data_IF_246457997277
#
_entry.id   IF_246457997277
#
_cell.length_a   1.000
_cell.length_b   1.000
_cell.length_c   1.000
_cell.angle_alpha   90.00
_cell.angle_beta   90.00
_cell.angle_gamma   90.00
#
_symmetry.space_group_name_H-M   'P 1'
#
loop_
_entity.id
_entity.type
_entity.pdbx_description
1 polymer ?
#
# COMPACT_ATOMS: atom_id res chain seq x y z
N UNK A 1 5.59 -13.34 18.13
CA UNK A 1 5.94 -11.17 17.43
C UNK A 1 4.88 -10.88 18.18
N UNK A 2 5.06 -8.84 18.35
CA UNK A 2 3.73 -8.16 18.39
C UNK A 2 3.74 -7.38 17.01
N UNK A 3 2.71 -6.36 16.52
CA UNK A 3 2.35 -6.26 15.04
C UNK A 3 1.20 -4.88 15.78
N UNK A 4 1.15 -3.92 15.33
CA UNK A 4 0.81 -3.09 15.94
C UNK A 4 0.11 -2.86 15.01
N UNK A 5 -1.55 -2.66 14.59
CA UNK A 5 -2.58 -1.98 13.33
C UNK A 5 -2.73 -0.79 13.57
N UNK A 6 -2.92 -0.09 12.83
CA UNK A 6 -3.78 1.32 12.58
C UNK A 6 -4.65 1.35 11.31
N UNK A 7 -5.56 1.99 11.58
CA UNK A 7 -6.42 2.47 10.74
C UNK A 7 -6.46 3.49 9.84
N UNK A 8 -6.34 5.01 9.82
CA UNK A 8 -6.29 5.77 9.20
C UNK A 8 -5.54 6.94 9.77
N UNK A 9 -4.25 6.76 9.06
CA UNK A 9 -3.18 8.09 10.11
C UNK A 9 -3.68 9.74 10.11
N UNK A 10 -3.94 9.99 8.94
CA UNK A 10 -4.22 11.49 8.42
C UNK A 10 -2.79 12.57 8.88
N UNK A 11 -1.48 11.94 8.66
CA UNK A 11 -0.69 12.49 9.09
C UNK A 11 -0.13 12.48 10.43
N UNK A 12 -0.84 12.01 11.06
CA UNK A 12 -0.64 12.12 12.75
C UNK A 12 0.67 11.21 13.38
N UNK A 13 1.86 11.04 12.63
CA UNK A 13 2.46 9.64 12.66
C UNK A 13 2.90 9.87 14.10
N UNK A 14 3.49 10.99 14.87
CA UNK A 14 3.83 11.40 15.90
C UNK A 14 3.16 10.87 17.15
N UNK A 15 2.03 11.16 16.91
CA UNK A 15 0.84 10.46 17.93
C UNK A 15 0.42 9.13 18.06
N UNK A 16 0.73 8.73 16.55
CA UNK A 16 0.71 7.09 17.02
C UNK A 16 2.05 6.59 17.53
N UNK A 17 3.59 7.07 16.99
CA UNK A 17 4.63 6.32 17.91
C UNK A 17 4.55 6.88 19.00
N UNK A 18 3.86 8.00 19.58
CA UNK A 18 4.11 8.18 20.42
C UNK A 18 3.01 7.40 21.76
N UNK A 19 1.87 6.87 20.90
CA UNK A 19 1.06 5.94 21.46
C UNK A 19 1.62 4.55 21.64
N UNK A 20 2.73 4.07 20.35
CA UNK A 20 3.27 2.82 20.88
C UNK A 20 4.27 2.81 21.96
N UNK A 21 4.79 3.82 22.01
CA UNK A 21 6.08 4.01 22.87
C UNK A 21 5.34 3.68 24.54
N UNK A 22 4.33 4.18 24.47
CA UNK A 22 3.51 4.34 25.61
C UNK A 22 3.14 2.81 25.62
N UNK A 23 2.59 2.17 24.83
CA UNK A 23 1.98 1.00 25.31
C UNK A 23 3.30 -0.31 25.53
N UNK A 24 4.35 0.07 24.80
CA UNK A 24 5.77 -0.56 24.90
C UNK A 24 5.83 -0.68 26.41
N UNK A 25 5.94 0.58 26.73
CA UNK A 25 6.34 0.83 28.09
C UNK A 25 5.53 0.54 29.57
N UNK A 26 4.25 0.35 29.09
CA UNK A 26 3.22 -0.11 30.04
C UNK A 26 3.30 -1.44 30.11
N UNK A 27 3.21 -1.99 28.98
CA UNK A 27 3.02 -3.02 29.09
C UNK A 27 4.20 -4.35 29.14
N UNK A 28 5.62 -3.89 29.12
CA UNK A 28 6.58 -4.29 28.80
C UNK A 28 6.88 -5.64 27.45
N UNK A 29 6.85 -4.83 26.21
CA UNK A 29 6.93 -5.46 24.76
C UNK A 29 7.50 -4.69 24.04
N UNK A 30 7.63 -5.38 22.85
CA UNK A 30 8.35 -4.39 21.99
C UNK A 30 7.27 -4.47 20.57
N UNK A 31 7.09 -3.60 20.11
CA UNK A 31 5.91 -3.66 18.76
C UNK A 31 7.48 -4.10 17.31
N UNK A 32 7.06 -5.13 16.77
CA UNK A 32 8.24 -5.35 15.67
C UNK A 32 7.67 -4.82 14.13
N UNK A 33 6.24 -4.29 13.91
CA UNK A 33 5.93 -4.25 13.19
C UNK A 33 4.63 -3.41 13.30
N UNK A 34 4.50 -2.00 12.63
CA UNK A 34 3.49 -1.17 12.85
C UNK A 34 2.98 -1.43 10.98
N UNK A 35 1.67 -2.10 11.07
CA UNK A 35 1.01 -1.63 9.65
C UNK A 35 -0.16 -0.63 10.03
N UNK A 36 -0.05 0.44 9.11
CA UNK A 36 -1.27 1.53 8.76
C UNK A 36 -2.40 0.94 7.35
N UNK A 37 -3.56 0.89 7.59
CA UNK A 37 -4.64 0.49 6.63
C UNK A 37 -4.84 1.85 5.52
N UNK A 38 -4.20 2.95 5.56
CA UNK A 38 -4.31 3.98 4.44
C UNK A 38 -4.61 5.54 5.10
N UNK A 39 -4.33 6.17 4.26
CA UNK A 39 -5.15 7.60 4.57
C UNK A 39 -3.51 8.37 5.15
N UNK A 40 -2.39 7.94 4.82
CA UNK A 40 -0.97 7.86 5.59
C UNK A 40 -0.72 9.19 5.31
N UNK A 41 -1.21 10.06 4.53
CA UNK A 41 -0.57 11.78 4.22
C UNK A 41 1.16 11.80 4.17
N UNK A 42 1.73 11.12 3.41
CA UNK A 42 3.31 11.00 3.42
C UNK A 42 3.83 12.59 2.40
N UNK A 43 3.03 13.66 2.97
CA UNK A 43 3.66 15.14 2.62
C UNK A 43 4.61 15.22 2.41
N UNK A 44 5.83 15.78 1.19
CA UNK A 44 7.08 16.11 1.38
C UNK A 44 7.33 17.82 1.24
N UNK A 45 6.17 18.23 0.79
CA UNK A 45 6.47 19.68 0.60
C UNK A 45 5.21 20.05 -0.17
N UNK A 46 5.12 21.61 -0.02
CA UNK A 46 3.89 22.01 -0.64
C UNK A 46 2.75 21.60 -1.49
N UNK A 47 3.74 21.10 -2.61
CA UNK A 47 3.26 20.58 -3.57
C UNK A 47 2.78 19.10 -3.93
N UNK A 48 3.12 17.97 -2.88
CA UNK A 48 2.58 17.42 -2.19
C UNK A 48 1.45 17.41 -1.62
N UNK A 49 1.46 18.14 -0.69
CA UNK A 49 -0.05 18.74 -0.12
C UNK A 49 -1.09 19.17 -1.55
N UNK A 50 -0.89 20.43 -2.20
CA UNK A 50 -1.64 20.76 -3.44
C UNK A 50 -2.21 19.56 -4.28
N UNK A 51 -1.60 18.77 -4.62
CA UNK A 51 -1.73 16.86 -5.27
C UNK A 51 -3.14 16.01 -4.14
N UNK A 52 -3.12 16.89 -2.85
CA UNK A 52 -3.97 16.30 -2.59
C UNK A 52 -5.26 16.19 -2.47
N UNK A 53 -6.18 15.52 -2.59
CA UNK A 53 -7.76 14.92 -2.36
C UNK A 53 -8.65 15.44 -1.31
N UNK A 54 -8.35 16.59 -0.86
CA UNK A 54 -8.79 17.60 0.56
C UNK A 54 -9.26 18.69 0.85
N UNK A 55 -10.33 19.30 0.95
CA UNK A 55 -11.20 20.64 1.15
C UNK A 55 -9.53 21.59 1.65
N UNK A 56 -9.35 22.52 0.96
CA UNK A 56 -8.24 23.17 1.18
C UNK A 56 -7.76 23.70 2.63
N UNK A 57 -9.01 24.00 3.14
CA UNK A 57 -9.30 24.27 4.87
C UNK A 57 -8.69 23.24 5.92
N UNK A 58 -8.75 21.85 4.81
CA UNK A 58 -8.51 20.69 6.27
C UNK A 58 -6.70 20.05 5.65
N UNK A 59 -6.72 20.94 4.66
CA UNK A 59 -4.50 20.55 3.84
C UNK A 59 -3.88 20.76 5.25
N UNK A 60 -3.22 20.45 5.73
CA UNK A 60 -1.79 20.61 6.38
C UNK A 60 -0.72 19.35 6.39
N UNK A 61 0.62 20.74 6.25
CA UNK A 61 1.67 19.43 6.39
C UNK A 61 2.17 18.29 7.42
N UNK A 62 1.38 18.78 8.12
CA UNK A 62 1.39 17.57 9.52
C UNK A 62 3.07 17.08 9.82
N UNK A 63 3.68 16.01 10.09
CA UNK A 63 4.73 16.11 10.56
C UNK A 63 5.75 15.10 9.77
N UNK A 64 5.31 14.40 8.82
CA UNK A 64 5.56 13.38 7.42
C UNK A 64 7.03 13.61 6.95
N UNK A 65 7.01 15.26 6.46
CA UNK A 65 8.15 15.77 5.79
C UNK A 65 9.19 15.76 7.04
N UNK A 66 9.21 15.49 8.13
CA UNK A 66 10.21 15.53 9.07
C UNK A 66 10.91 14.27 9.02
N UNK A 67 10.10 13.20 8.88
CA UNK A 67 10.60 11.99 8.50
C UNK A 67 12.01 11.47 7.52
N UNK A 68 10.74 12.48 6.15
CA UNK A 68 11.27 12.40 4.59
C UNK A 68 12.81 13.14 4.97
N UNK A 69 13.06 14.28 5.53
CA UNK A 69 14.05 15.33 6.10
C UNK A 69 14.91 14.67 6.66
N UNK A 70 14.89 13.30 7.45
CA UNK A 70 15.62 12.61 8.92
C UNK A 70 15.89 13.28 9.37
N UNK A 71 15.34 14.27 9.87
CA UNK A 71 14.74 15.12 11.56
C UNK A 71 14.29 14.27 12.42
N UNK A 72 13.31 13.44 11.98
CA UNK A 72 12.68 12.49 12.78
C UNK A 72 12.59 11.13 12.61
N UNK A 73 12.93 10.09 13.26
CA UNK A 73 12.83 8.65 12.96
C UNK A 73 12.10 8.05 13.82
N UNK A 74 11.29 7.05 12.55
CA UNK A 74 10.63 5.90 12.64
C UNK A 74 11.25 4.94 13.61
N UNK A 75 10.48 4.86 15.08
CA UNK A 75 10.71 4.19 16.40
C UNK A 75 10.83 2.98 15.89
N UNK A 76 9.53 2.05 14.88
CA UNK A 76 9.29 0.61 14.84
C UNK A 76 8.77 0.55 13.14
N UNK A 77 9.37 -0.57 12.38
CA UNK A 77 9.01 -0.44 11.11
C UNK A 77 7.84 -0.28 10.65
N UNK A 78 7.95 0.57 9.83
CA UNK A 78 6.28 0.96 9.23
C UNK A 78 5.76 0.41 7.82
N UNK A 79 5.05 -0.08 8.00
CA UNK A 79 4.72 -0.73 6.43
C UNK A 79 3.19 -0.03 6.22
N UNK A 80 2.59 0.50 5.05
CA UNK A 80 1.29 1.14 4.92
C UNK A 80 1.35 0.80 3.16
N UNK A 81 -0.03 1.00 3.40
CA UNK A 81 -1.16 0.85 2.06
C UNK A 81 -1.53 2.05 1.63
N UNK A 82 -2.10 2.95 0.44
CA UNK A 82 -2.31 4.04 0.48
C UNK A 82 -3.94 4.10 1.11
N UNK A 83 -4.85 5.15 0.64
CA UNK A 83 -5.86 5.65 1.23
C UNK A 83 -6.49 6.63 -0.45
N UNK A 84 -7.24 7.64 0.52
CA UNK A 84 -7.75 8.88 -0.60
C UNK A 84 -7.71 9.79 -0.45
N UNK A 85 -7.20 10.02 0.80
CA UNK A 85 -5.94 11.47 1.16
C UNK A 85 -4.43 11.10 1.14
N UNK A 86 -4.28 11.31 0.63
CA UNK A 86 -2.35 11.06 0.30
C UNK A 86 -1.61 12.18 -0.38
N UNK A 87 -0.70 12.29 -0.20
CA UNK A 87 0.24 12.78 -1.31
C UNK A 87 0.52 11.64 -2.72
N UNK A 88 -0.54 12.13 -3.18
CA UNK A 88 -0.84 11.12 -4.11
C UNK A 88 0.60 11.32 -5.61
N UNK A 89 1.19 12.16 -5.56
CA UNK A 89 2.19 12.75 -6.33
C UNK A 89 3.21 11.87 -6.13
N UNK A 90 3.60 11.74 -4.61
CA UNK A 90 4.74 10.96 -4.05
C UNK A 90 4.50 9.61 -4.63
N UNK A 91 3.19 8.88 -3.68
CA UNK A 91 3.14 7.77 -3.69
C UNK A 91 3.31 7.07 -5.39
N UNK A 92 2.71 8.33 -6.22
CA UNK A 92 2.38 7.65 -8.14
C UNK A 92 3.98 7.03 -8.07
N UNK A 93 5.19 7.57 -7.74
CA UNK A 93 6.49 7.28 -8.02
C UNK A 93 6.92 6.20 -7.48
N UNK A 94 5.76 5.46 -6.89
CA UNK A 94 6.24 3.71 -6.10
C UNK A 94 5.46 3.02 -6.76
N UNK A 95 4.46 2.77 -7.79
CA UNK A 95 3.99 2.07 -8.09
C UNK A 95 4.12 0.65 -7.73
N UNK A 96 5.24 -0.19 -7.50
CA UNK A 96 5.70 -1.33 -6.61
C UNK A 96 6.42 -1.32 -5.23
N UNK A 97 5.79 -0.35 -5.05
CA UNK A 97 6.00 0.21 -3.37
C UNK A 97 7.53 0.41 -2.98
N UNK A 98 7.82 0.59 -1.80
CA UNK A 98 9.54 1.49 -1.41
C UNK A 98 9.50 2.24 -0.51
N UNK A 99 10.96 2.47 0.05
CA UNK A 99 10.83 3.13 1.12
C UNK A 99 10.53 4.60 0.98
N UNK A 100 9.22 5.03 1.92
CA UNK A 100 9.37 6.93 1.57
C UNK A 100 9.84 7.85 2.58
N UNK A 101 10.58 7.06 3.64
CA UNK A 101 11.19 7.33 4.66
C UNK A 101 11.75 6.75 5.14
N UNK A 102 13.28 6.35 6.11
CA UNK A 102 13.85 5.44 6.53
C UNK A 102 12.77 4.69 7.47
N UNK A 103 12.97 3.38 7.77
CA UNK A 103 12.06 2.75 8.28
C UNK A 103 10.66 2.72 7.99
N UNK A 104 9.79 3.58 7.18
CA UNK A 104 8.87 3.25 6.46
C UNK A 104 8.54 3.01 5.25
N UNK A 105 8.13 2.04 4.71
CA UNK A 105 7.71 1.52 3.66
C UNK A 105 6.37 1.62 3.29
N UNK A 106 6.25 1.99 1.90
CA UNK A 106 4.98 1.94 1.30
C UNK A 106 4.87 0.59 0.12
N UNK A 107 3.69 -0.57 0.36
CA UNK A 107 3.75 -1.01 -0.21
C UNK A 107 2.85 -1.11 -1.76
N UNK A 108 3.09 0.45 -2.29
CA UNK A 108 2.32 0.18 -3.91
C UNK A 108 1.15 0.18 -3.79
N UNK A 109 0.88 0.16 -5.38
CA UNK A 109 -0.46 0.39 -6.16
C UNK A 109 -1.17 -1.07 -5.43
N UNK A 110 -0.70 -1.85 -5.53
CA UNK A 110 -0.80 -3.59 -4.76
C UNK A 110 0.68 -4.31 -4.70
N UNK A 111 0.97 -5.06 -3.84
CA UNK A 111 1.97 -6.03 -3.70
C UNK A 111 2.08 -6.97 -2.48
N UNK A 112 3.03 -7.85 -2.58
CA UNK A 112 2.65 -9.00 -1.27
C UNK A 112 4.30 -8.79 -1.12
N UNK A 113 4.77 -8.58 0.22
CA UNK A 113 6.38 -9.12 0.96
C UNK A 113 5.36 -9.89 2.23
N UNK A 114 7.09 -10.43 2.14
CA UNK A 114 7.29 -11.07 3.59
C UNK A 114 7.95 -10.15 4.41
N UNK A 115 7.04 -10.87 6.16
CA UNK A 115 8.05 -10.44 7.08
C UNK A 115 8.21 -11.34 8.10
N UNK A 116 9.26 -11.82 9.16
CA UNK A 116 9.66 -12.29 9.89
C UNK A 116 8.80 -13.75 9.64
N UNK A 117 9.09 -14.50 8.38
CA UNK A 117 8.04 -15.82 7.89
C UNK A 117 6.83 -15.12 7.67
N UNK A 118 5.94 -13.58 8.13
CA UNK A 118 4.56 -13.90 7.29
C UNK A 118 4.64 -13.40 6.35
N UNK A 119 3.40 -13.50 5.16
CA UNK A 119 3.18 -13.33 4.25
C UNK A 119 2.16 -11.83 3.89
N UNK A 120 2.26 -11.13 3.60
CA UNK A 120 1.77 -9.79 3.77
C UNK A 120 0.94 -9.16 2.44
N UNK A 121 0.60 -8.99 1.81
CA UNK A 121 -0.43 -8.70 1.23
C UNK A 121 -1.52 -7.55 1.06
N UNK A 122 -0.98 -6.35 0.32
CA UNK A 122 -2.13 -5.13 0.14
C UNK A 122 -2.47 -4.73 -1.38
N UNK A 123 -3.59 -3.98 -0.65
CA UNK A 123 -4.26 -2.93 -2.08
C UNK A 123 -4.11 -1.91 -1.71
N UNK A 124 -4.10 -0.51 -2.62
CA UNK A 124 -4.44 0.54 -1.99
C UNK A 124 -4.76 1.38 -2.81
N UNK A 125 -5.50 2.03 -2.16
CA UNK A 125 -6.59 3.20 -2.89
C UNK A 125 -8.05 2.73 -2.34
N UNK A 126 -9.24 3.26 -3.00
CA UNK A 126 -10.65 2.91 -2.91
C UNK A 126 -11.19 2.78 -3.87
N UNK A 127 -12.51 1.88 -4.13
CA UNK A 127 -12.95 1.02 -5.22
C UNK A 127 -14.08 2.45 -5.75
N UNK A 128 -13.84 2.88 -7.35
CA UNK A 128 -15.25 3.12 -8.25
C UNK A 128 -15.04 2.47 -9.37
N UNK A 129 -16.39 2.21 -9.72
CA UNK A 129 -16.19 1.58 -10.94
C UNK A 129 -16.30 2.24 -12.27
N UNK A 130 -16.21 3.82 -12.31
CA UNK A 130 -16.69 4.34 -13.61
C UNK A 130 -14.45 4.10 -13.79
N UNK A 131 -13.70 3.97 -12.77
CA UNK A 131 -12.20 4.22 -13.21
C UNK A 131 -11.80 2.58 -12.95
N UNK A 132 -12.22 1.60 -12.90
CA UNK A 132 -11.87 0.32 -12.89
C UNK A 132 -10.61 -0.10 -13.86
N UNK A 133 -11.65 0.22 -14.82
CA UNK A 133 -11.00 -0.45 -16.27
C UNK A 133 -10.08 0.68 -16.72
N UNK A 134 -9.82 2.07 -16.15
CA UNK A 134 -8.46 2.43 -16.42
C UNK A 134 -7.28 2.30 -16.52
N UNK A 135 -6.09 2.65 -17.02
CA UNK A 135 -5.02 2.73 -16.87
C UNK A 135 -4.70 3.64 -15.67
N UNK A 136 -3.55 3.82 -14.90
CA UNK A 136 -2.94 4.99 -14.23
C UNK A 136 -1.94 5.62 -14.97
N UNK A 137 -3.50 6.67 -15.56
CA UNK A 137 -2.82 8.06 -16.70
C UNK A 137 -2.51 9.18 -16.08
N UNK A 138 -3.05 9.47 -14.10
CA UNK A 138 -2.43 10.80 -13.95
C UNK A 138 -1.82 11.33 -14.27
N UNK A 139 -1.26 12.27 -14.42
CA UNK A 139 -0.23 13.19 -14.47
C UNK A 139 -0.23 14.78 -13.59
N UNK A 140 0.68 15.28 -13.03
CA UNK A 140 0.60 16.87 -12.44
C UNK A 140 0.25 18.02 -13.98
N UNK A 141 0.38 18.94 -13.60
CA UNK A 141 -0.53 19.57 -12.27
C UNK A 141 -2.47 18.66 -12.86
N UNK A 142 -2.56 17.94 -11.41
CA UNK A 142 -4.10 17.02 -10.92
C UNK A 142 -5.07 18.36 -11.47
N UNK A 143 -6.23 17.97 -12.01
CA UNK A 143 -7.16 18.10 -12.38
C UNK A 143 -8.03 17.76 -11.04
N UNK A 144 -9.57 18.11 -10.93
CA UNK A 144 -10.07 17.73 -10.14
C UNK A 144 -10.22 16.06 -10.18
N UNK A 145 -10.92 15.81 -11.54
CA UNK A 145 -11.01 14.63 -11.98
C UNK A 145 -9.68 13.55 -11.53
N UNK A 146 -8.45 14.23 -11.65
CA UNK A 146 -7.47 13.07 -11.74
C UNK A 146 -6.86 13.53 -9.90
N UNK A 147 -7.03 14.42 -9.41
CA UNK A 147 -6.81 14.32 -8.31
C UNK A 147 -7.81 12.85 -7.54
N UNK A 148 -8.89 12.62 -7.71
CA UNK A 148 -9.16 11.73 -7.65
C UNK A 148 -8.82 10.52 -8.21
N UNK A 149 -9.06 9.93 -9.77
CA UNK A 149 -8.49 8.91 -9.84
C UNK A 149 -7.44 8.07 -9.71
N UNK A 150 -6.25 9.27 -9.18
CA UNK A 150 -5.12 8.36 -8.78
C UNK A 150 -5.30 7.01 -7.94
N UNK A 151 -6.37 7.69 -6.68
CA UNK A 151 -5.93 6.96 -5.43
C UNK A 151 -7.14 5.49 -5.96
N UNK A 152 -7.86 5.49 -7.06
CA UNK A 152 -9.07 4.64 -7.14
C UNK A 152 -8.15 2.93 -7.74
N UNK A 153 -8.76 2.17 -7.28
CA UNK A 153 -8.20 0.81 -7.67
C UNK A 153 -8.62 -0.01 -8.94
N UNK A 154 -7.50 -0.22 -9.85
CA UNK A 154 -7.45 -0.82 -10.75
C UNK A 154 -7.79 -2.34 -11.61
N UNK A 155 -8.31 -2.41 -12.24
CA UNK A 155 -8.34 -3.72 -12.40
C UNK A 155 -7.03 -5.23 -12.05
N UNK A 156 -6.14 -4.14 -13.00
CA UNK A 156 -4.87 -4.93 -13.03
C UNK A 156 -4.45 -5.39 -11.52
N UNK A 157 -4.12 -4.55 -10.48
CA UNK A 157 -3.85 -4.76 -9.20
C UNK A 157 -4.56 -5.91 -9.00
N UNK A 158 -6.17 -5.86 -8.28
CA UNK A 158 -7.15 -6.73 -8.11
C UNK A 158 -7.03 -8.22 -9.07
N UNK A 159 -6.54 -7.92 -10.29
CA UNK A 159 -6.02 -9.47 -11.21
C UNK A 159 -4.72 -10.11 -10.41
N UNK A 160 -3.74 -9.29 -10.62
CA UNK A 160 -2.51 -10.20 -10.11
C UNK A 160 -2.61 -10.38 -8.85
N UNK A 161 -3.21 -9.91 -7.93
CA UNK A 161 -3.44 -10.29 -6.30
C UNK A 161 -4.00 -11.95 -6.63
N UNK A 162 -5.19 -11.65 -7.51
CA UNK A 162 -6.42 -12.93 -7.13
C UNK A 162 -5.39 -14.51 -8.01
N UNK A 163 -4.25 -13.78 -9.02
CA UNK A 163 -3.36 -14.84 -9.13
C UNK A 163 -2.39 -15.62 -7.99
N UNK A 164 -2.83 -15.23 -6.96
CA UNK A 164 -1.56 -15.95 -5.36
C UNK A 164 -2.52 -16.79 -5.31
N UNK A 165 -1.13 -17.74 -5.42
CA UNK A 165 -1.84 -19.52 -4.89
C UNK A 165 -1.26 -19.77 -3.07
N UNK A 166 -0.10 -19.38 -3.05
CA UNK A 166 0.23 -19.77 -1.92
C UNK A 166 -0.57 -19.12 -0.98
N UNK A 167 -0.88 -19.20 0.51
CA UNK A 167 -1.68 -18.47 1.64
C UNK A 167 -0.93 -17.76 1.77
N UNK A 168 -1.87 -16.69 1.99
CA UNK A 168 -1.70 -15.33 2.69
C UNK A 168 -2.16 -15.19 4.03
N UNK A 169 -1.15 -14.63 5.01
CA UNK A 169 -1.40 -14.23 6.05
C UNK A 169 -2.12 -12.93 6.75
N UNK A 170 -1.89 -11.98 5.91
CA UNK A 170 -2.51 -10.47 6.46
C UNK A 170 -2.85 -10.13 5.00
N UNK A 171 -3.98 -9.58 4.72
CA UNK A 171 -4.22 -8.67 3.87
C UNK A 171 -4.78 -7.40 3.93
N UNK A 172 -4.30 -6.29 3.40
CA UNK A 172 -4.96 -4.89 3.82
C UNK A 172 -5.10 -4.41 2.67
N UNK A 173 -6.25 -3.83 3.11
CA UNK A 173 -7.41 -2.99 1.80
C UNK A 173 -8.14 -1.48 2.52
N UNK A 174 -8.03 -0.79 2.10
CA UNK A 174 -7.94 0.96 2.68
C UNK A 174 -9.57 0.59 3.04
N UNK A 175 -10.45 0.53 2.01
CA UNK A 175 -11.88 0.33 2.28
C UNK A 175 -12.10 -0.99 2.30
N UNK A 176 -13.40 -1.44 2.86
CA UNK A 176 -13.45 -2.85 3.50
C UNK A 176 -14.45 -3.74 2.25
N UNK A 177 -14.30 -4.79 2.29
CA UNK A 177 -14.60 -5.93 1.49
C UNK A 177 -16.05 -5.72 1.63
N UNK A 178 -17.36 -5.69 0.35
CA UNK A 178 -18.33 -5.64 0.61
C UNK A 178 -18.87 -6.88 1.25
N UNK A 179 -20.21 -6.34 1.63
CA UNK A 179 -20.68 -7.78 2.74
C UNK A 179 -19.65 -8.02 4.04
N UNK A 180 -18.86 -7.43 4.61
CA UNK A 180 -18.32 -8.02 5.26
C UNK A 180 -18.68 -7.65 6.88
N UNK A 181 -19.37 -6.58 6.63
CA UNK A 181 -20.71 -6.31 7.67
C UNK A 181 -21.50 -7.30 8.06
N UNK A 182 -21.89 -8.33 7.36
CA UNK A 182 -23.08 -9.41 7.73
C UNK A 182 -22.57 -10.08 8.63
N UNK A 183 -21.08 -10.41 8.69
CA UNK A 183 -20.32 -11.29 9.75
C UNK A 183 -20.13 -10.76 10.91
N UNK A 184 -20.54 -9.83 11.03
CA UNK A 184 -20.31 -8.64 12.97
C UNK A 184 -21.03 -8.53 13.15
N UNK A 185 -21.65 -7.86 14.35
CA UNK A 185 -22.72 -6.76 14.72
C UNK A 185 -23.09 -5.85 14.21
N UNK A 186 -23.90 -6.09 13.32
CA UNK A 186 -24.23 -5.16 12.25
C UNK A 186 -25.05 -4.19 12.66
N UNK A 187 -26.30 -4.20 14.07
CA UNK A 187 -27.30 -3.49 14.62
C UNK A 187 -26.16 -2.36 15.65
N UNK A 188 -24.94 -3.47 16.54
CA UNK A 188 -24.06 -1.95 16.42
C UNK A 188 -23.29 -1.32 15.66
N UNK A 189 -23.09 -1.40 14.84
CA UNK A 189 -22.54 -0.51 13.53
C UNK A 189 -23.29 0.23 12.65
N UNK A 190 -24.60 0.21 12.59
CA UNK A 190 -26.26 1.36 12.26
C UNK A 190 -25.93 1.98 13.35
N UNK A 191 -26.00 1.79 14.86
CA UNK A 191 -26.42 2.64 15.91
C UNK A 191 -25.52 3.24 15.71
N UNK A 192 -23.64 3.06 15.74
CA UNK A 192 -22.67 4.11 15.69
C UNK A 192 -23.01 4.99 13.98
N UNK A 193 -22.79 4.68 13.18
CA UNK A 193 -22.88 5.30 12.04
C UNK A 193 -24.36 4.67 10.86
N UNK A 194 -25.30 5.63 11.51
CA UNK A 194 -26.99 5.25 10.89
C UNK A 194 -26.96 5.28 9.47
N UNK A 195 -26.63 6.05 8.99
CA UNK A 195 -26.09 6.07 7.70
C UNK A 195 -25.82 4.86 6.38
N UNK A 196 -24.99 4.08 7.27
CA UNK A 196 -24.81 2.68 6.88
C UNK A 196 -26.08 2.07 6.53
N UNK A 197 -27.39 1.97 7.19
CA UNK A 197 -28.51 1.31 6.90
C UNK A 197 -28.82 1.50 5.86
N UNK A 198 -28.32 2.30 4.83
CA UNK A 198 -29.21 2.11 3.47
C UNK A 198 -28.17 1.62 2.56
N UNK A 199 -27.24 2.05 2.33
CA UNK A 199 -25.66 1.05 2.00
C UNK A 199 -25.66 -0.13 2.33
N UNK A 200 -25.95 -0.82 3.01
CA UNK A 200 -25.99 -1.92 3.97
C UNK A 200 -27.23 -2.60 3.08
N UNK A 201 -28.36 -1.78 3.07
CA UNK A 201 -29.34 -2.54 2.74
C UNK A 201 -28.77 -2.79 1.22
N UNK A 202 -28.70 -2.15 0.74
CA UNK A 202 -28.13 -2.05 -1.07
C UNK A 202 -26.97 -2.59 -1.66
N UNK A 203 -25.86 -3.18 -0.33
CA UNK A 203 -24.81 -3.91 -0.42
C UNK A 203 -23.82 -2.97 -1.10
N UNK A 204 -23.71 -1.85 -1.08
CA UNK A 204 -22.59 -0.76 -1.64
C UNK A 204 -21.76 -0.41 -0.74
N UNK A 205 -22.32 -0.66 0.69
CA UNK A 205 -20.43 -0.56 1.86
C UNK A 205 -19.42 -1.39 1.46
N UNK A 206 -18.61 -0.90 1.21
CA UNK A 206 -16.87 -1.27 1.05
C UNK A 206 -17.10 -1.46 -0.74
N UNK A 207 -16.22 -2.53 -1.16
CA UNK A 207 -15.78 -2.35 -2.34
C UNK A 207 -15.49 -4.09 -2.73
N UNK A 208 -16.80 -3.84 -4.29
CA UNK A 208 -16.82 -5.67 -4.63
C UNK A 208 -15.31 -6.63 -4.85
N UNK A 209 -14.51 -5.61 -5.30
CA UNK A 209 -13.46 -6.31 -5.61
C UNK A 209 -12.43 -6.99 -4.43
N UNK A 210 -12.80 -6.05 -3.26
CA UNK A 210 -12.41 -6.58 -2.11
C UNK A 210 -12.96 -7.75 -1.32
N UNK A 211 -14.18 -7.89 -1.48
CA UNK A 211 -14.93 -8.93 -1.60
C UNK A 211 -14.85 -10.45 -2.34
N UNK A 212 -14.51 -10.06 -3.59
CA UNK A 212 -14.07 -11.01 -4.53
C UNK A 212 -12.56 -11.69 -4.00
N UNK A 213 -11.35 -10.23 -3.70
CA UNK A 213 -10.32 -10.73 -2.95
C UNK A 213 -10.48 -12.20 -2.04
N UNK A 214 -11.30 -11.11 -0.81
CA UNK A 214 -11.57 -12.39 0.52
C UNK A 214 -11.50 -13.48 0.18
N UNK A 215 -13.05 -13.67 -0.69
CA UNK A 215 -13.17 -15.10 -0.88
C UNK A 215 -12.07 -15.84 -1.41
N UNK A 216 -11.65 -15.14 -2.59
CA UNK A 216 -10.28 -16.02 -3.76
C UNK A 216 -9.20 -16.42 -2.51
N UNK A 217 -8.56 -15.48 -1.88
CA UNK A 217 -7.52 -15.71 -1.24
C UNK A 217 -7.19 -16.13 -0.02
N UNK A 218 -8.49 -15.90 1.05
CA UNK A 218 -8.67 -16.92 2.14
C UNK A 218 -7.90 -16.51 3.29
N UNK A 219 -7.64 -15.12 3.41
CA UNK A 219 -6.07 -14.72 3.78
C UNK A 219 -6.73 -14.88 6.14
N UNK A 220 -5.72 -15.08 6.67
CA UNK A 220 -5.97 -15.60 7.96
C UNK A 220 -6.42 -14.31 8.63
N UNK A 221 -5.85 -13.17 8.28
CA UNK A 221 -6.57 -11.70 8.99
C UNK A 221 -6.86 -11.07 7.55
N UNK A 222 -7.80 -9.95 7.74
CA UNK A 222 -7.90 -8.64 7.27
C UNK A 222 -7.91 -7.56 7.97
N UNK A 223 -7.35 -6.53 7.11
CA UNK A 223 -6.95 -5.36 7.69
C UNK A 223 -7.65 -4.26 6.83
N UNK A 224 -8.62 -3.22 7.44
CA UNK A 224 -9.66 -2.09 6.58
C UNK A 224 -9.51 -0.63 7.40
N UNK A 225 -9.37 0.03 6.79
CA UNK A 225 -10.02 1.74 7.36
C UNK A 225 -11.37 2.34 7.09
N UNK A 226 -11.11 3.51 6.69
CA UNK A 226 -11.91 4.58 5.32
C UNK A 226 -12.91 4.78 6.26
N UNK A 227 -13.65 3.91 6.68
CA UNK A 227 -14.98 4.28 7.69
C UNK A 227 -15.41 4.65 8.93
N UNK A 228 -14.07 4.91 9.47
CA UNK A 228 -13.86 5.25 10.95
C UNK A 228 -14.78 5.28 11.73
N UNK A 229 -14.55 3.28 11.89
CA UNK A 229 -15.02 3.01 13.38
C UNK A 229 -14.13 1.52 13.39
N UNK A 230 -14.23 1.46 14.42
CA UNK A 230 -13.62 -0.26 14.99
C UNK A 230 -14.58 -1.04 14.59
N UNK A 231 -14.84 -1.92 13.58
CA UNK A 231 -15.67 -3.09 13.58
C UNK A 231 -14.95 -4.63 13.64
N UNK A 232 -15.16 -5.40 14.02
CA UNK A 232 -14.33 -7.07 13.74
C UNK A 232 -15.52 -8.12 13.52
N UNK A 233 -15.59 -9.01 12.16
CA UNK A 233 -16.15 -10.23 12.08
C UNK A 233 -15.41 -10.80 11.73
N UNK A 234 -16.10 -12.38 11.73
CA UNK A 234 -15.45 -13.55 11.78
C UNK A 234 -16.42 -13.87 10.04
N UNK A 235 -15.50 -14.10 9.08
CA UNK A 235 -15.88 -14.74 7.83
C UNK A 235 -15.30 -16.34 7.15
N UNK A 236 -16.63 -17.09 7.07
CA UNK A 236 -16.44 -18.26 6.70
C UNK A 236 -15.91 -18.38 5.68
N UNK A 237 -15.62 -19.24 5.38
CA UNK A 237 -15.14 -19.45 4.03
C UNK A 237 -15.72 -20.84 3.55
N UNK A 238 -16.37 -20.70 2.50
CA UNK A 238 -16.63 -22.25 1.80
C UNK A 238 -15.47 -22.94 1.22
N UNK A 239 -15.59 -23.98 1.91
CA UNK A 239 -14.28 -24.52 1.66
C UNK A 239 -14.78 -26.33 1.56
N UNK A 240 -14.47 -26.99 0.53
CA UNK A 240 -14.61 -28.20 0.06
C UNK A 240 -13.90 -29.49 0.94
N UNK A 241 -12.99 -29.06 1.51
CA UNK A 241 -12.36 -29.84 2.85
C UNK A 241 -13.47 -29.47 4.23
N UNK A 242 -12.87 -30.89 5.02
CA UNK A 242 -14.01 -30.30 6.40
C UNK A 242 -13.33 -29.63 7.43
N UNK A 243 -12.06 -28.79 6.92
CA UNK A 243 -11.10 -28.01 7.95
C UNK A 243 -12.10 -26.40 7.33
N UNK A 244 -12.62 -26.06 8.20
CA UNK A 244 -13.27 -24.49 8.32
C UNK A 244 -11.73 -23.41 7.99
N UNK A 245 -12.00 -23.20 7.01
CA UNK A 245 -11.17 -21.67 6.77
C UNK A 245 -11.84 -20.64 7.24
N UNK A 246 -11.40 -19.47 8.07
CA UNK A 246 -12.09 -18.36 8.47
C UNK A 246 -10.77 -17.27 8.16
N UNK A 247 -11.26 -15.86 8.37
CA UNK A 247 -10.53 -14.95 7.86
C UNK A 247 -11.35 -14.01 9.34
N UNK A 248 -10.42 -13.88 10.05
CA UNK A 248 -10.49 -12.57 11.05
C UNK A 248 -10.42 -11.13 10.48
N UNK A 249 -11.61 -10.42 10.49
CA UNK A 249 -11.93 -9.04 10.21
C UNK A 249 -11.58 -8.45 11.24
N UNK A 250 -10.77 -7.02 11.12
CA UNK A 250 -10.86 -6.47 11.64
C UNK A 250 -10.57 -4.13 11.28
N UNK A 251 -11.49 -3.91 11.19
CA UNK A 251 -11.37 -2.14 11.08
C UNK A 251 -10.93 -1.37 12.29
N UNK A 252 -10.30 -0.19 11.78
CA UNK A 252 -9.87 0.63 13.08
C UNK A 252 -10.22 2.09 12.51
N UNK A 253 -10.65 2.67 13.38
CA UNK A 253 -10.62 4.29 12.97
C UNK A 253 -9.73 5.37 13.18
N UNK A 254 -9.81 6.32 12.76
CA UNK A 254 -8.44 7.17 12.63
C UNK A 254 -7.65 7.87 13.78
N UNK A 255 -6.62 8.34 14.29
CA UNK A 255 -6.02 8.90 15.11
C UNK A 255 -6.90 9.93 15.51
N UNK A 256 -7.88 9.78 16.72
CA UNK A 256 -8.39 10.94 17.48
C UNK A 256 -9.09 10.87 18.24
N UNK A 257 -9.12 11.88 19.28
CA UNK A 257 -9.31 11.33 21.32
C UNK A 257 -10.28 10.51 20.87
N UNK A 258 -10.22 9.87 22.20
CA UNK A 258 -11.27 8.63 22.35
C UNK A 258 -11.43 7.45 21.23
N UNK A 259 -10.71 7.26 20.05
CA UNK A 259 -11.08 6.87 18.87
C UNK A 259 -10.10 5.59 19.39
N UNK A 260 -10.88 4.06 18.43
CA UNK A 260 -10.13 3.25 18.75
C UNK A 260 -9.37 2.81 17.25
N UNK A 261 -8.42 3.60 17.26
CA UNK A 261 -7.08 3.71 15.91
C UNK A 261 -6.64 2.78 15.61
N UNK A 262 -5.24 2.00 16.81
CA UNK A 262 -4.57 1.06 16.99
C UNK A 262 -5.17 0.16 17.43
N UNK A 263 -4.69 -1.13 17.41
CA UNK A 263 -4.70 -2.39 18.14
C UNK A 263 -3.66 -3.20 18.18
N UNK A 264 -3.36 -3.75 18.88
CA UNK A 264 -2.03 -4.73 18.85
C UNK A 264 -2.42 -5.92 19.40
N UNK A 265 -1.67 -7.16 17.75
CA UNK A 265 -2.23 -8.88 17.51
C UNK A 265 -0.79 -9.27 17.95
N UNK A 266 -1.05 -10.57 18.66
CA UNK A 266 0.06 -11.23 18.39
C UNK A 266 0.07 -12.10 17.19
N UNK A 267 0.69 -12.43 16.54
CA UNK A 267 1.23 -13.33 15.58
C UNK A 267 2.47 -14.14 15.50
N UNK A 268 2.64 -15.14 15.26
CA UNK A 268 3.55 -16.18 15.05
C UNK A 268 4.45 -15.77 13.96
N UNK A 269 5.85 -15.99 13.93
CA UNK A 269 6.52 -16.18 13.36
C UNK A 269 8.09 -15.83 13.55
N UNK A 270 8.98 -15.82 12.46
CA UNK A 270 10.35 -16.22 12.61
C UNK A 270 11.36 -14.92 12.96
N UNK A 271 11.59 -15.12 14.48
CA UNK A 271 12.09 -14.07 15.33
C UNK A 271 13.60 -13.36 14.62
N UNK A 272 14.38 -14.57 13.90
CA UNK A 272 15.47 -14.18 13.26
C UNK A 272 15.12 -13.16 12.08
N UNK A 273 13.80 -13.13 11.71
CA UNK A 273 13.96 -12.73 10.12
C UNK A 273 12.78 -11.57 10.16
N UNK A 274 12.91 -10.86 11.26
CA UNK A 274 12.79 -9.20 11.40
C UNK A 274 12.59 -8.23 10.26
N UNK A 275 12.80 -8.43 8.96
CA UNK A 275 13.22 -7.22 8.14
C UNK A 275 12.08 -7.49 6.80
N UNK A 276 12.12 -6.87 6.29
CA UNK A 276 10.93 -6.77 4.43
C UNK A 276 11.68 -8.10 4.06
N UNK A 277 11.18 -8.49 2.95
CA UNK A 277 11.51 -9.63 1.70
C UNK A 277 10.38 -9.15 0.70
N UNK A 278 11.04 -8.78 -0.51
CA UNK A 278 10.13 -9.20 -1.78
C UNK A 278 9.28 -11.09 -1.61
N UNK A 279 8.60 -10.91 -2.64
CA UNK A 279 7.52 -12.01 -2.31
C UNK A 279 7.94 -12.51 -3.73
N UNK A 280 8.92 -13.98 -4.15
CA UNK A 280 9.16 -14.36 -5.63
C UNK A 280 7.91 -15.01 -6.39
N UNK A 281 6.84 -15.16 -5.71
CA UNK A 281 5.36 -15.94 -6.45
C UNK A 281 5.08 -14.47 -6.66
N UNK A 282 4.66 -13.51 -5.85
CA UNK A 282 4.66 -11.57 -6.97
C UNK A 282 5.51 -11.31 -7.59
N UNK A 283 6.40 -11.41 -7.39
CA UNK A 283 7.46 -10.69 -8.70
C UNK A 283 7.13 -11.99 -9.57
N UNK A 284 7.04 -12.99 -9.65
CA UNK A 284 6.95 -13.68 -11.37
C UNK A 284 5.72 -12.87 -11.37
N UNK A 285 4.17 -13.10 -11.23
CA UNK A 285 3.31 -12.34 -11.06
C UNK A 285 3.33 -11.25 -12.04
N UNK A 286 4.46 -10.20 -11.19
CA UNK A 286 4.47 -9.16 -12.17
C UNK A 286 5.57 -9.33 -13.48
N UNK A 287 6.27 -10.01 -13.67
CA UNK A 287 6.86 -10.46 -14.98
C UNK A 287 5.83 -11.01 -15.70
N UNK A 288 5.07 -11.98 -15.03
CA UNK A 288 3.87 -12.27 -16.81
C UNK A 288 2.92 -11.35 -17.14
N UNK A 289 2.88 -10.95 -16.16
CA UNK A 289 1.62 -9.55 -16.62
C UNK A 289 1.80 -8.50 -16.76
N UNK A 290 3.40 -8.51 -16.72
CA UNK A 290 3.76 -6.94 -17.28
C UNK A 290 3.02 -6.53 -18.21
N UNK A 291 2.63 -7.47 -19.36
CA UNK A 291 2.34 -7.05 -20.97
C UNK A 291 0.41 -6.30 -20.79
N UNK A 292 -0.15 -6.43 -19.67
CA UNK A 292 -1.27 -5.94 -19.20
C UNK A 292 -1.26 -4.56 -18.81
N UNK A 293 0.12 -4.07 -18.64
CA UNK A 293 0.35 -2.38 -18.04
C UNK A 293 -0.39 -1.77 -18.85
N UNK A 294 -1.08 -0.47 -17.97
CA UNK A 294 -1.62 0.41 -18.92
C UNK A 294 -1.94 1.46 -18.44
N UNK A 295 -1.63 2.43 -19.45
CA UNK A 295 -1.29 4.64 -18.86
C UNK A 295 -2.48 4.97 -19.45
N UNK A 296 -3.32 4.30 -19.66
CA UNK A 296 -4.58 4.96 -20.65
C UNK A 296 -5.75 5.94 -19.77
N UNK A 297 -6.51 6.79 -20.35
CA UNK A 297 -7.42 7.00 -19.37
C UNK A 297 -8.96 6.38 -19.65
N UNK A 298 -8.82 5.74 -21.30
CA UNK A 298 -10.27 5.21 -21.72
C UNK A 298 -10.64 3.59 -20.89
N UNK A 299 -11.20 3.38 -20.99
CA UNK A 299 -12.15 2.10 -20.01
C UNK A 299 -11.54 1.11 -21.34
N UNK A 300 -10.70 0.04 -20.75
CA UNK A 300 -10.40 -0.74 -21.40
C UNK A 300 -11.16 -2.06 -21.58
N UNK A 301 -10.86 -3.23 -22.22
CA UNK A 301 -11.46 -4.43 -22.18
C UNK A 301 -11.36 -4.88 -20.68
N UNK A 302 -12.38 -5.84 -19.64
CA UNK A 302 -12.26 -6.44 -18.49
C UNK A 302 -11.12 -7.47 -19.09
N UNK A 303 -9.69 -7.52 -18.09
CA UNK A 303 -9.03 -8.35 -18.17
C UNK A 303 -9.68 -9.76 -17.85
N UNK A 304 -9.90 -10.82 -18.23
CA UNK A 304 -10.55 -12.10 -18.19
C UNK A 304 -9.92 -12.47 -16.70
N UNK A 305 -10.96 -12.36 -15.93
CA UNK A 305 -11.03 -12.91 -14.83
C UNK A 305 -10.56 -14.01 -14.42
N UNK A 306 -10.98 -15.58 -15.09
CA UNK A 306 -10.80 -16.45 -15.43
C UNK A 306 -9.45 -16.91 -15.67
N UNK A 307 -8.88 -16.26 -16.25
CA UNK A 307 -7.83 -16.48 -16.81
C UNK A 307 -6.84 -16.42 -15.73
N UNK A 308 -5.60 -17.59 -15.52
CA UNK A 308 -5.17 -18.11 -14.44
C UNK A 308 -3.50 -18.13 -15.07
N UNK A 309 -2.91 -17.03 -14.17
CA UNK A 309 -1.28 -16.49 -14.41
C UNK A 309 -0.61 -17.66 -13.14
N UNK A 310 0.09 -19.16 -14.51
CA UNK A 310 0.54 -19.82 -13.41
C UNK A 310 1.89 -19.91 -13.53
N UNK A 311 2.40 -19.73 -12.26
CA UNK A 311 3.76 -19.85 -12.06
C UNK A 311 4.33 -20.90 -11.85
N UNK A 312 5.30 -21.47 -12.52
CA UNK A 312 6.05 -22.94 -12.27
C UNK A 312 7.17 -22.99 -11.68
N UNK A 313 7.40 -24.22 -11.19
CA UNK A 313 9.21 -23.84 -10.71
C UNK A 313 9.62 -23.84 -10.88
N UNK A 314 9.86 -23.60 -13.04
CA UNK A 314 11.07 -22.78 -13.45
C UNK A 314 11.07 -21.47 -13.09
N UNK A 315 10.01 -20.29 -13.49
CA UNK A 315 9.91 -19.74 -13.28
C UNK A 315 10.40 -18.75 -11.80
N UNK A 316 10.37 -19.56 -11.14
CA UNK A 316 10.62 -19.41 -9.30
C UNK A 316 12.21 -19.52 -9.18
N UNK A 317 12.77 -20.52 -9.80
CA UNK A 317 14.32 -20.88 -10.27
C UNK A 317 15.39 -19.83 -11.17
N UNK A 318 14.23 -19.07 -12.36
CA UNK A 318 14.94 -18.30 -12.98
C UNK A 318 15.05 -16.83 -12.32
N UNK A 319 13.83 -16.60 -11.19
CA UNK A 319 13.58 -15.49 -10.35
C UNK A 319 14.87 -15.22 -9.33
N UNK A 320 15.05 -16.97 -8.63
CA UNK A 320 15.67 -17.24 -7.63
C UNK A 320 17.80 -16.81 -7.96
N UNK A 321 17.79 -17.54 -9.10
CA UNK A 321 19.19 -17.08 -9.85
C UNK A 321 19.34 -15.53 -10.28
N UNK A 322 18.12 -14.74 -10.64
CA UNK A 322 18.44 -13.09 -11.29
C UNK A 322 18.72 -12.66 -10.00
N UNK A 323 17.88 -13.26 -8.57
CA UNK A 323 18.56 -12.32 -7.12
C UNK A 323 19.11 -12.95 -6.21
N UNK A 324 19.91 -14.20 -7.03
CA UNK A 324 20.79 -14.20 -6.41
C UNK A 324 20.66 -15.18 -4.43
N UNK A 325 19.10 -15.24 -4.74
CA UNK A 325 18.53 -16.37 -3.94
C UNK A 325 18.49 -14.91 -2.71
N UNK A 326 18.57 -14.03 -2.84
CA UNK A 326 18.39 -12.88 -1.79
C UNK A 326 17.19 -12.03 -1.94
N UNK A 327 15.63 -12.20 -1.58
CA UNK A 327 14.83 -10.99 -1.60
C UNK A 327 15.03 -9.97 -0.86
N UNK A 328 15.54 -9.83 0.26
CA UNK A 328 15.60 -8.74 1.77
C UNK A 328 15.64 -7.30 0.61
N UNK A 329 15.11 -6.79 1.03
CA UNK A 329 14.52 -5.04 0.20
C UNK A 329 15.55 -4.52 1.02
N UNK A 330 16.74 -3.93 0.39
CA UNK A 330 17.85 -3.06 0.68
C UNK A 330 16.77 -1.42 1.53
N UNK A 331 17.61 -1.20 2.66
CA UNK A 331 17.59 -0.35 3.16
C UNK A 331 18.23 1.42 2.38
N UNK A 332 17.08 1.51 0.87
CA UNK A 332 17.96 2.50 -0.27
C UNK A 332 17.08 3.73 -0.29
N UNK A 333 16.52 4.27 0.91
CA UNK A 333 16.03 6.04 0.75
C UNK A 333 16.64 6.47 0.21
N UNK A 334 16.59 7.58 -0.38
CA UNK A 334 16.57 8.72 -0.85
C UNK A 334 15.83 9.91 -1.38
N UNK A 335 15.77 11.08 -0.80
CA UNK A 335 15.15 12.38 -1.05
C UNK A 335 14.61 12.31 -2.92
N UNK A 336 13.85 12.52 -3.06
CA UNK A 336 13.56 12.23 -4.45
C UNK A 336 12.75 13.72 -4.46
N UNK A 337 12.27 14.54 -4.10
CA UNK A 337 11.82 15.96 -4.24
C UNK A 337 12.48 16.93 -2.96
N UNK A 338 12.43 18.50 -2.80
CA UNK A 338 13.02 19.06 -2.09
C UNK A 338 12.12 18.92 -1.49
N UNK A 339 12.32 18.91 0.36
CA UNK A 339 11.87 18.92 1.13
C UNK A 339 11.11 20.37 1.48
N UNK A 340 10.08 20.40 2.51
CA UNK A 340 9.22 21.81 3.53
C UNK A 340 10.63 22.02 4.17
N UNK A 341 10.36 23.49 3.64
CA UNK A 341 10.76 24.44 4.66
C UNK A 341 9.85 25.76 5.33
N UNK A 342 9.79 25.66 6.53
CA UNK A 342 8.78 26.82 6.98
C UNK A 342 9.15 28.03 7.09
N UNK A 343 10.51 28.32 6.67
CA UNK A 343 11.45 29.60 6.31
C UNK A 343 10.94 30.37 4.61
N UNK A 344 10.53 29.15 3.35
CA UNK A 344 10.92 29.60 2.10
C UNK A 344 9.82 29.83 1.56
N UNK A 345 9.53 31.65 1.24
CA UNK A 345 8.19 31.83 0.37
C UNK A 345 8.34 31.43 -0.67
N UNK A 346 9.24 30.70 -1.13
CA UNK A 346 9.30 30.32 -2.83
C UNK A 346 8.21 28.97 -2.92
N UNK A 347 7.94 29.01 -3.96
CA UNK A 347 6.65 27.84 -4.28
C UNK A 347 7.93 27.18 -5.19
N UNK A 348 8.17 25.43 -4.72
CA UNK A 348 9.14 25.26 -5.61
C UNK A 348 8.50 25.48 -7.28
N UNK A 349 9.74 25.46 -8.10
CA UNK A 349 9.24 25.39 -9.48
C UNK A 349 8.74 23.85 -10.47
N UNK A 350 9.45 22.69 -9.73
CA UNK A 350 9.01 21.39 -10.49
C UNK A 350 7.56 21.46 -10.72
N UNK A 351 6.92 21.29 -12.06
CA UNK A 351 5.83 20.59 -12.62
C UNK A 351 5.55 18.86 -12.28
N UNK A 352 7.00 18.06 -11.92
CA UNK A 352 6.57 17.47 -13.03
C UNK A 352 6.94 15.63 -11.97
N UNK A 353 6.56 14.64 -12.38
CA UNK A 353 6.65 13.82 -11.60
C UNK A 353 7.73 13.11 -11.59
N UNK A 354 9.03 12.62 -10.71
CA UNK A 354 10.08 12.11 -10.41
C UNK A 354 10.48 10.54 -10.72
N UNK A 355 10.79 9.71 -11.87
CA UNK A 355 11.51 8.67 -11.29
C UNK A 355 11.71 8.39 -10.23
N UNK A 356 11.50 7.04 -9.68
CA UNK A 356 12.11 6.83 -8.23
C UNK A 356 12.79 5.98 -8.61
N UNK A 357 14.46 6.03 -7.86
CA UNK A 357 15.34 4.94 -8.19
C UNK A 357 14.69 3.68 -7.78
N UNK A 358 14.22 3.36 -6.58
CA UNK A 358 13.71 2.03 -6.13
C UNK A 358 12.82 1.25 -7.06
N UNK A 359 11.87 1.92 -7.57
CA UNK A 359 10.73 1.21 -9.07
C UNK A 359 11.64 0.84 -10.10
N UNK A 360 12.54 1.69 -10.67
CA UNK A 360 13.37 1.66 -11.99
C UNK A 360 14.28 0.82 -11.25
N UNK A 361 15.21 0.45 -10.48
CA UNK A 361 15.80 -0.97 -10.02
C UNK A 361 15.06 -1.97 -10.18
N UNK A 362 13.66 -2.14 -9.33
CA UNK A 362 12.99 -3.81 -9.28
C UNK A 362 12.58 -3.17 -10.69
N UNK A 363 12.46 -2.84 -11.54
CA UNK A 363 12.02 -3.26 -13.21
C UNK A 363 13.08 -3.40 -14.13
N UNK A 364 14.06 -2.57 -13.65
CA UNK A 364 15.47 -3.61 -14.24
C UNK A 364 15.77 -4.94 -13.98
N UNK A 365 15.74 -4.91 -12.47
CA UNK A 365 16.06 -6.60 -12.31
C UNK A 365 15.09 -7.44 -12.76
N UNK A 366 13.96 -6.85 -12.75
CA UNK A 366 12.61 -8.18 -13.14
C UNK A 366 12.38 -8.31 -14.75
N UNK A 367 13.51 -7.23 -15.54
CA UNK A 367 13.09 -6.95 -16.94
C UNK A 367 11.79 -6.93 -16.93
N UNK A 368 10.77 -5.66 -16.47
CA UNK A 368 9.11 -5.34 -16.40
C UNK A 368 9.02 -3.80 -16.77
N UNK A 369 8.60 -3.71 -17.89
CA UNK A 369 8.03 -1.80 -17.64
C UNK A 369 7.94 -0.98 -16.48
N UNK A 370 8.66 0.11 -16.12
CA UNK A 370 8.49 1.01 -14.91
C UNK A 370 7.15 2.13 -15.52
N UNK A 371 6.05 1.73 -14.48
CA UNK A 371 4.88 2.49 -15.12
C UNK A 371 5.07 4.00 -15.35
N UNK A 372 5.97 5.05 -14.95
CA UNK A 372 6.32 6.07 -14.63
C UNK A 372 7.25 6.59 -15.79
N UNK A 373 8.26 5.89 -16.44
CA UNK A 373 8.85 5.93 -17.54
C UNK A 373 7.90 5.57 -19.06
N UNK A 374 6.61 4.77 -18.71
CA UNK A 374 5.92 4.46 -19.94
C UNK A 374 4.89 5.71 -20.23
N UNK A 375 4.36 6.51 -19.12
CA UNK A 375 3.72 7.44 -18.49
C UNK A 375 4.67 8.80 -19.04
N UNK A 376 6.12 8.52 -19.23
CA UNK A 376 6.48 9.88 -19.49
C UNK A 376 6.96 9.85 -20.97
N UNK A 377 7.15 9.59 -21.25
CA UNK A 377 7.28 8.55 -22.82
C UNK A 377 6.20 8.85 -23.91
N UNK A 378 4.82 8.69 -22.73
CA UNK A 378 3.76 9.00 -23.91
C UNK A 378 2.91 10.41 -24.19
N UNK A 379 3.65 10.62 -22.87
CA UNK A 379 3.19 12.31 -22.79
C UNK A 379 4.56 13.14 -23.72
N UNK A 380 5.16 12.52 -24.24
CA UNK A 380 6.29 13.44 -24.79
C UNK A 380 7.47 14.08 -24.04
N UNK A 381 7.46 13.57 -22.86
CA UNK A 381 8.77 14.31 -21.93
C UNK A 381 9.44 13.21 -21.89
N UNK A 382 10.56 13.76 -21.78
CA UNK A 382 12.09 13.17 -21.75
C UNK A 382 12.26 12.85 -20.20
N UNK A 383 12.22 11.81 -19.65
CA UNK A 383 13.00 11.34 -18.67
C UNK A 383 13.72 12.10 -18.16
N UNK A 384 13.74 12.83 -16.50
CA UNK A 384 15.19 12.82 -16.34
C UNK A 384 15.97 11.94 -15.13
N UNK A 385 16.49 11.50 -16.39
CA UNK A 385 16.86 9.68 -15.68
C UNK A 385 18.38 10.61 -15.02
N UNK A 386 18.66 10.54 -13.81
CA UNK A 386 19.33 10.59 -12.81
C UNK A 386 20.35 9.79 -13.40
N UNK A 387 21.84 9.96 -14.04
CA UNK A 387 22.92 9.09 -14.67
C UNK A 387 23.49 7.62 -13.52
N UNK A 388 22.59 7.76 -12.20
CA UNK A 388 23.26 7.14 -11.35
C UNK A 388 23.20 5.81 -11.06
N UNK A 389 21.62 5.14 -11.86
CA UNK A 389 21.21 3.89 -11.38
C UNK A 389 22.24 2.73 -12.00
N UNK A 390 23.07 2.70 -12.57
CA UNK A 390 24.48 1.80 -12.92
C UNK A 390 25.40 2.18 -12.32
N UNK A 391 25.15 2.87 -11.44
CA UNK A 391 26.28 2.83 -10.40
C UNK A 391 26.32 2.27 -8.94
N UNK A 392 24.70 2.37 -8.75
CA UNK A 392 24.02 2.28 -7.32
C UNK A 392 23.96 0.64 -6.90
N UNK A 393 24.09 -0.20 -8.37
CA UNK A 393 24.12 -1.38 -8.91
C UNK A 393 25.57 -2.13 -8.27
N UNK A 394 26.62 -1.71 -8.85
CA UNK A 394 28.09 -1.71 -8.14
C UNK A 394 27.96 -1.89 -7.10
N UNK A 395 27.29 -0.61 -6.55
CA UNK A 395 28.21 -0.28 -4.50
C UNK A 395 27.02 -0.95 -4.23
N UNK A 396 25.87 -1.43 -4.49
CA UNK A 396 24.88 -2.28 -3.67
C UNK A 396 25.50 -3.78 -3.60
N UNK A 397 26.47 -4.41 -4.51
CA UNK A 397 26.75 -5.66 -4.69
C UNK A 397 28.25 -5.52 -3.99
N UNK A 398 29.11 -4.51 -3.74
CA UNK A 398 30.50 -4.40 -3.38
C UNK A 398 30.49 -4.02 -1.80
N UNK A 399 29.53 -3.97 -1.05
CA UNK A 399 29.31 -3.90 0.60
C UNK A 399 29.49 -5.29 1.17
N UNK A 400 29.73 -5.97 0.87
CA UNK A 400 29.99 -7.33 1.29
C UNK A 400 31.30 -7.88 1.20
N UNK A 401 32.42 -7.28 1.08
CA UNK A 401 34.15 -7.33 1.02
C UNK A 401 34.69 -7.25 2.58
#
# INVERSE_FOLDING_TARGET
>A
MKIAIEGCCHGELDKIYSTIEFLEKENNFKIDLLIICGDFQSVRNEKDLESMAVPEKYKSMCSFWKYYAGISKAPVLTLFIGGNHEASSFLKELPYGGWVANNIYYMGYANVVNFAGIKIAGLSGIYKSHDFYKGHYEFPPFNPGSMHSIYHVRNLETFRLSQIKKPIDIMLTHDWPAGIYHHGNIDQLIRIKPYFASEIKSNSLGSPQNERLLKLLKPKFWFSAHLHVKFSSIFKHDTESDEQKITKFLSLDKCLPRRKFLQVIDIDGDENKKFLSLDPEWLCILKKTDHLLSVDSYNRAPIDQKENVTITDQDLNDLNEDFQNCFEIPMNFKLTAPVHSENSSQKPESKDIYLNEQTTLLCEMLNIRDPIRVLLEKMGKSSIINESTTQLYNDLLDEDD
#
